data_IF_685191532630
#
_entry.id   IF_685191532630
#
_cell.length_a   1.000
_cell.length_b   1.000
_cell.length_c   1.000
_cell.angle_alpha   90.00
_cell.angle_beta   90.00
_cell.angle_gamma   90.00
#
_symmetry.space_group_name_H-M   'P 1'
#
loop_
_entity.id
_entity.type
_entity.pdbx_description
1 polymer ?
#
# COMPACT_ATOMS: atom_id res chain seq x y z
N UNK A 1 -25.21 130.26 9.74
CA UNK A 1 -26.15 129.58 8.90
C UNK A 1 -26.42 129.10 7.76
N UNK A 2 -25.28 128.66 6.98
CA UNK A 2 -25.76 127.86 5.53
C UNK A 2 -24.96 126.59 5.84
N UNK A 3 -26.30 126.08 6.63
CA UNK A 3 -26.39 124.14 6.00
C UNK A 3 -26.66 123.87 4.48
N UNK A 4 -25.19 123.67 3.92
CA UNK A 4 -25.53 122.75 2.93
C UNK A 4 -26.10 121.87 2.67
N UNK A 5 -27.37 121.91 2.15
CA UNK A 5 -28.06 120.18 2.28
C UNK A 5 -28.04 119.90 0.86
N UNK A 6 -27.14 118.84 1.02
CA UNK A 6 -27.03 118.14 -0.24
C UNK A 6 -27.95 117.84 -0.75
N UNK A 7 -28.37 117.90 -1.81
CA UNK A 7 -29.35 117.16 -2.85
C UNK A 7 -29.22 115.57 -3.16
N UNK A 8 -29.64 114.58 -2.61
CA UNK A 8 -29.28 113.42 -3.23
C UNK A 8 -29.83 112.93 -4.49
N UNK A 9 -29.71 112.46 -5.90
CA UNK A 9 -30.26 112.67 -6.91
C UNK A 9 -30.59 111.38 -7.52
N UNK A 10 -31.52 110.91 -7.51
CA UNK A 10 -32.37 109.94 -8.23
C UNK A 10 -31.07 109.07 -8.85
N UNK A 11 -30.49 109.71 -9.28
CA UNK A 11 -28.94 108.70 -10.02
C UNK A 11 -28.46 108.31 -9.05
N UNK A 12 -28.45 108.96 -7.89
CA UNK A 12 -27.30 108.45 -6.39
C UNK A 12 -27.92 107.17 -6.10
N UNK A 13 -29.13 107.26 -5.81
CA UNK A 13 -30.38 106.22 -5.43
C UNK A 13 -30.32 105.00 -6.34
N UNK A 14 -30.22 105.20 -7.52
CA UNK A 14 -30.25 104.11 -8.81
C UNK A 14 -29.28 103.28 -8.58
N UNK A 15 -27.34 104.12 -8.20
CA UNK A 15 -26.48 103.82 -8.47
C UNK A 15 -26.36 102.85 -7.09
N UNK A 16 -26.67 103.24 -6.26
CA UNK A 16 -26.72 102.68 -4.80
C UNK A 16 -27.49 101.00 -4.62
N UNK A 17 -28.85 101.70 -5.01
CA UNK A 17 -29.35 100.11 -5.61
C UNK A 17 -28.55 99.27 -5.95
N UNK A 18 -28.22 99.11 -6.87
CA UNK A 18 -27.27 98.57 -7.76
C UNK A 18 -26.18 98.19 -7.49
N UNK A 19 -25.35 98.65 -6.49
CA UNK A 19 -24.87 97.88 -5.29
C UNK A 19 -25.14 97.29 -4.36
N UNK A 20 -26.47 97.63 -3.88
CA UNK A 20 -27.09 96.57 -3.00
C UNK A 20 -27.11 95.20 -3.90
N UNK A 21 -27.86 95.31 -5.05
CA UNK A 21 -28.18 94.42 -5.88
C UNK A 21 -26.43 93.42 -5.48
N UNK A 22 -25.78 93.68 -6.49
CA UNK A 22 -24.60 93.02 -6.88
C UNK A 22 -24.12 92.97 -5.69
N UNK A 23 -23.92 93.03 -4.58
CA UNK A 23 -23.38 93.02 -3.26
C UNK A 23 -24.10 91.80 -2.57
N UNK A 24 -25.71 91.86 -2.76
CA UNK A 24 -26.57 90.75 -2.62
C UNK A 24 -26.25 89.30 -2.90
N UNK A 25 -25.88 89.37 -4.13
CA UNK A 25 -25.54 88.23 -4.99
C UNK A 25 -23.87 88.04 -4.75
N UNK A 26 -23.08 88.57 -4.45
CA UNK A 26 -21.84 88.48 -4.22
C UNK A 26 -22.07 87.25 -2.69
N UNK A 27 -22.51 87.48 -1.94
CA UNK A 27 -22.98 87.14 -0.75
C UNK A 27 -23.64 85.86 -1.00
N UNK A 28 -24.67 85.42 -1.63
CA UNK A 28 -25.30 84.37 -2.33
C UNK A 28 -24.15 83.85 -2.59
N UNK A 29 -23.39 84.01 -3.32
CA UNK A 29 -22.45 82.79 -4.13
C UNK A 29 -21.10 82.64 -3.44
N UNK A 30 -21.27 83.32 -2.63
CA UNK A 30 -20.48 83.30 -1.55
C UNK A 30 -20.62 81.95 -0.36
N UNK A 31 -21.74 81.97 0.07
CA UNK A 31 -22.77 81.02 0.70
C UNK A 31 -22.78 79.57 0.26
N UNK A 32 -22.94 79.69 -1.37
CA UNK A 32 -23.12 78.79 -1.93
C UNK A 32 -21.95 77.78 -1.72
N UNK A 33 -21.07 78.71 -2.41
CA UNK A 33 -19.61 78.11 -2.47
C UNK A 33 -18.88 77.54 -1.32
N UNK A 34 -19.32 77.89 -0.07
CA UNK A 34 -19.23 77.39 1.10
C UNK A 34 -19.88 76.47 1.55
N UNK A 35 -20.83 76.10 1.27
CA UNK A 35 -22.41 75.14 1.62
C UNK A 35 -21.35 73.88 0.77
N UNK A 36 -20.66 74.28 -0.88
CA UNK A 36 -20.19 73.04 -1.71
C UNK A 36 -18.76 72.65 -0.76
N UNK A 37 -17.94 73.64 -0.30
CA UNK A 37 -17.05 73.06 -0.05
C UNK A 37 -16.83 72.61 1.67
N UNK A 38 -18.19 72.81 2.17
CA UNK A 38 -18.12 72.11 3.16
C UNK A 38 -18.94 70.67 2.97
N UNK A 39 -19.76 70.09 1.61
CA UNK A 39 -20.14 68.97 1.24
C UNK A 39 -18.40 68.41 0.36
N UNK A 40 -17.51 68.43 -0.13
CA UNK A 40 -16.36 68.10 -0.65
C UNK A 40 -15.51 67.56 0.21
N UNK A 41 -15.52 68.55 1.26
CA UNK A 41 -14.93 68.26 3.13
C UNK A 41 -15.33 67.11 3.55
N UNK A 42 -16.89 66.79 3.35
CA UNK A 42 -17.13 65.30 3.83
C UNK A 42 -17.35 64.34 3.46
N UNK A 43 -17.26 64.41 2.00
CA UNK A 43 -16.99 63.23 1.19
C UNK A 43 -15.58 62.98 1.20
N UNK A 44 -14.85 64.26 1.18
CA UNK A 44 -13.33 63.72 1.48
C UNK A 44 -12.58 63.23 2.53
N UNK A 45 -13.59 63.10 4.07
CA UNK A 45 -13.43 62.54 4.91
C UNK A 45 -14.27 61.50 4.82
N UNK A 46 -15.07 60.99 4.23
CA UNK A 46 -15.83 59.57 3.96
C UNK A 46 -14.74 58.48 3.13
N UNK A 47 -14.10 59.08 2.14
CA UNK A 47 -13.03 58.64 1.09
C UNK A 47 -12.10 58.05 2.22
N UNK A 48 -11.36 59.19 3.08
CA UNK A 48 -10.28 58.70 3.58
C UNK A 48 -10.83 57.97 4.60
N UNK A 49 -11.84 57.59 5.19
CA UNK A 49 -12.31 56.55 6.23
C UNK A 49 -12.06 55.28 5.18
N UNK A 50 -12.88 55.04 4.08
CA UNK A 50 -12.92 54.03 3.16
C UNK A 50 -11.40 53.51 2.61
N UNK A 51 -11.12 54.10 2.10
CA UNK A 51 -9.34 53.96 2.17
C UNK A 51 -8.85 53.22 3.22
N UNK A 52 -9.04 53.95 4.00
CA UNK A 52 -8.54 52.96 5.73
C UNK A 52 -8.99 51.57 6.20
N UNK A 53 -10.49 51.52 5.90
CA UNK A 53 -10.94 50.12 5.59
C UNK A 53 -10.18 49.26 5.09
N UNK A 54 -9.97 49.91 3.68
CA UNK A 54 -9.94 48.66 2.52
C UNK A 54 -8.20 48.60 2.92
N UNK A 55 -7.41 49.01 3.31
CA UNK A 55 -5.72 49.26 3.54
C UNK A 55 -5.79 47.91 4.70
N UNK A 56 -6.70 48.59 5.73
CA UNK A 56 -6.26 47.34 6.83
C UNK A 56 -7.44 46.32 6.66
N UNK A 57 -8.20 45.84 5.57
CA UNK A 57 -8.42 44.76 5.02
C UNK A 57 -7.98 43.78 4.23
N UNK A 58 -6.69 44.54 3.24
CA UNK A 58 -5.26 44.33 2.64
C UNK A 58 -4.70 43.35 3.40
N UNK A 59 -4.56 43.90 4.64
CA UNK A 59 -3.32 43.45 5.60
C UNK A 59 -3.88 42.20 6.06
N UNK A 60 -5.12 42.26 6.52
CA UNK A 60 -5.34 40.79 7.05
C UNK A 60 -5.50 39.92 6.49
N UNK A 61 -5.97 40.09 4.84
CA UNK A 61 -6.35 38.84 3.45
C UNK A 61 -4.60 38.52 3.72
N UNK A 62 -3.72 39.61 3.43
CA UNK A 62 -2.20 39.31 3.47
C UNK A 62 -1.87 38.31 4.46
N UNK A 63 -1.98 38.76 5.95
CA UNK A 63 -1.84 37.37 7.00
C UNK A 63 -2.14 36.54 7.00
N UNK A 64 -4.05 36.44 6.59
CA UNK A 64 -4.29 35.11 6.06
C UNK A 64 -3.67 34.36 5.02
N UNK A 65 -3.01 34.93 3.70
CA UNK A 65 -2.74 34.35 2.94
C UNK A 65 -1.07 33.81 3.33
N UNK A 66 -0.58 34.38 4.33
CA UNK A 66 0.83 34.13 4.45
C UNK A 66 0.64 32.45 5.33
N UNK A 67 -0.34 32.75 6.18
CA UNK A 67 -0.78 31.70 7.54
C UNK A 67 -1.32 30.37 6.38
N UNK A 68 -2.00 30.52 5.52
CA UNK A 68 -2.73 29.66 4.47
C UNK A 68 -1.47 28.80 3.55
N UNK A 69 -0.45 29.21 3.09
CA UNK A 69 0.60 29.42 2.08
C UNK A 69 1.45 28.58 3.63
N UNK A 70 1.80 28.43 4.47
CA UNK A 70 2.43 27.96 5.85
C UNK A 70 1.80 26.36 5.90
N UNK A 71 0.54 26.32 6.09
CA UNK A 71 -0.40 25.48 6.38
C UNK A 71 0.08 24.65 5.27
N UNK A 72 -0.06 25.01 4.06
CA UNK A 72 -0.25 24.23 2.59
C UNK A 72 1.37 23.02 2.84
N UNK A 73 2.26 24.37 3.11
CA UNK A 73 3.57 23.66 3.00
C UNK A 73 3.97 22.45 3.93
N UNK A 74 3.34 22.54 5.33
CA UNK A 74 3.23 21.97 6.28
C UNK A 74 2.74 20.87 6.00
N UNK A 75 1.61 20.43 5.41
CA UNK A 75 0.69 19.44 4.77
C UNK A 75 1.00 18.78 3.72
N UNK A 76 1.91 19.20 2.81
CA UNK A 76 2.79 18.88 2.11
C UNK A 76 3.69 18.23 2.24
N UNK A 77 4.86 18.45 3.34
CA UNK A 77 6.02 17.81 4.27
C UNK A 77 5.11 16.79 4.94
N UNK A 78 4.32 16.91 5.39
CA UNK A 78 3.42 15.52 6.41
C UNK A 78 3.12 14.47 5.28
N UNK A 79 2.59 14.92 3.85
CA UNK A 79 2.10 13.95 3.04
C UNK A 79 3.21 13.09 2.52
N UNK A 80 4.68 13.70 2.50
CA UNK A 80 5.80 13.38 2.10
C UNK A 80 6.13 11.97 2.85
N UNK A 81 6.42 12.65 3.81
CA UNK A 81 6.92 11.22 5.27
C UNK A 81 5.91 10.45 5.50
N UNK A 82 4.51 10.33 4.99
CA UNK A 82 3.58 9.25 5.23
C UNK A 82 3.83 8.71 3.82
N UNK A 83 3.77 8.89 2.69
CA UNK A 83 4.12 8.68 1.97
C UNK A 83 5.63 7.45 1.44
N UNK A 84 6.65 8.05 2.37
CA UNK A 84 7.92 7.64 2.61
C UNK A 84 7.20 6.09 3.56
N UNK A 85 6.49 6.05 4.60
CA UNK A 85 6.29 5.56 5.48
C UNK A 85 5.84 4.28 5.35
N UNK A 86 4.52 4.49 3.86
CA UNK A 86 3.58 3.94 2.99
C UNK A 86 4.47 2.81 2.67
N UNK A 87 5.82 3.05 2.22
CA UNK A 87 6.23 2.66 1.18
C UNK A 87 7.58 1.46 1.83
N UNK A 88 7.79 2.26 2.86
CA UNK A 88 8.83 1.08 4.00
C UNK A 88 7.95 0.01 3.91
N UNK A 89 6.52 0.43 4.49
CA UNK A 89 5.86 -0.86 5.19
C UNK A 89 5.37 -1.84 4.25
N UNK A 90 5.58 -1.38 2.70
CA UNK A 90 4.93 -2.30 1.48
C UNK A 90 6.25 -2.92 1.57
N UNK A 91 7.25 -2.61 1.22
CA UNK A 91 8.44 -3.32 1.62
C UNK A 91 8.74 -4.56 2.97
N UNK A 92 8.23 -3.82 3.97
CA UNK A 92 8.38 -4.83 4.90
C UNK A 92 7.68 -5.90 4.42
N UNK A 93 6.30 -5.79 4.11
CA UNK A 93 5.04 -6.56 3.97
C UNK A 93 5.38 -7.73 2.58
N UNK A 94 6.21 -7.16 1.61
CA UNK A 94 6.69 -7.92 1.01
C UNK A 94 7.67 -9.53 1.30
N UNK A 95 9.01 -8.62 2.24
CA UNK A 95 9.84 -9.97 3.04
C UNK A 95 9.20 -10.74 3.63
N UNK A 96 7.91 -10.62 4.18
CA UNK A 96 7.55 -11.38 5.09
C UNK A 96 6.55 -12.01 4.27
N UNK A 97 6.36 -11.61 3.55
CA UNK A 97 5.62 -12.06 2.00
C UNK A 97 6.56 -13.53 1.78
N UNK A 98 7.90 -13.39 1.19
CA UNK A 98 9.10 -14.39 0.84
C UNK A 98 9.26 -15.01 1.75
N UNK A 99 9.15 -14.25 2.97
CA UNK A 99 10.27 -15.38 4.25
C UNK A 99 8.96 -16.07 4.78
N UNK A 100 7.41 -16.19 4.56
CA UNK A 100 6.90 -17.30 4.92
C UNK A 100 6.36 -18.39 3.86
N UNK A 101 6.91 -17.84 2.48
CA UNK A 101 6.74 -18.68 1.15
C UNK A 101 8.07 -19.65 1.63
N UNK A 102 9.21 -19.30 1.74
CA UNK A 102 10.19 -19.91 2.09
C UNK A 102 9.81 -20.60 3.36
N UNK A 103 9.74 -20.59 4.56
CA UNK A 103 9.04 -21.51 5.40
C UNK A 103 8.00 -22.30 5.31
N UNK A 104 7.01 -22.19 4.61
CA UNK A 104 5.98 -23.47 3.88
C UNK A 104 6.94 -23.95 3.06
N UNK A 105 7.72 -23.83 2.18
CA UNK A 105 8.85 -24.53 1.37
C UNK A 105 9.58 -25.81 2.43
N UNK A 106 10.35 -25.06 3.54
CA UNK A 106 11.10 -25.71 4.32
C UNK A 106 10.16 -26.58 5.24
N UNK A 107 9.07 -26.27 5.50
CA UNK A 107 8.17 -27.45 6.27
C UNK A 107 7.94 -28.44 5.30
N UNK A 108 7.39 -28.14 4.18
CA UNK A 108 7.06 -29.00 3.11
C UNK A 108 8.17 -30.70 3.06
N UNK A 109 9.46 -29.70 2.81
CA UNK A 109 10.63 -30.43 2.89
C UNK A 109 11.14 -31.63 4.07
N UNK A 110 11.10 -30.94 5.22
CA UNK A 110 10.77 -31.56 6.51
C UNK A 110 9.73 -32.93 6.55
N UNK A 111 8.93 -32.72 6.36
CA UNK A 111 7.62 -33.38 6.35
C UNK A 111 7.83 -35.13 5.21
N UNK A 112 8.50 -34.56 4.14
CA UNK A 112 9.32 -35.51 3.26
C UNK A 112 10.22 -36.39 3.76
N UNK A 113 11.11 -35.77 4.59
CA UNK A 113 11.91 -36.25 5.15
C UNK A 113 11.60 -36.95 6.24
N UNK A 114 10.76 -37.00 7.36
CA UNK A 114 10.10 -37.57 7.91
C UNK A 114 9.24 -38.80 7.71
N UNK A 115 8.59 -38.92 6.95
CA UNK A 115 7.76 -39.61 5.67
C UNK A 115 8.86 -40.67 5.63
N UNK A 116 10.59 -40.25 4.70
CA UNK A 116 11.38 -41.09 4.51
C UNK A 116 12.15 -41.98 5.48
N UNK A 117 12.20 -41.62 6.78
CA UNK A 117 12.41 -41.46 8.26
C UNK A 117 11.49 -43.13 8.56
N UNK A 118 10.33 -43.06 8.56
CA UNK A 118 9.57 -43.82 8.33
C UNK A 118 9.75 -45.52 7.70
N UNK A 119 9.80 -44.65 6.26
CA UNK A 119 10.37 -46.05 4.98
C UNK A 119 11.60 -46.53 5.80
N UNK A 120 12.69 -46.07 6.16
CA UNK A 120 13.56 -46.51 6.42
C UNK A 120 13.53 -47.60 7.45
N UNK A 121 12.92 -46.94 8.99
CA UNK A 121 12.74 -47.74 9.84
C UNK A 121 11.88 -49.18 9.60
N UNK A 122 10.95 -49.03 8.60
CA UNK A 122 10.40 -50.36 7.99
C UNK A 122 10.96 -51.38 7.61
N UNK A 123 11.83 -50.37 6.52
CA UNK A 123 12.91 -51.51 5.45
C UNK A 123 14.24 -52.41 6.87
N UNK A 124 14.67 -51.91 7.76
CA UNK A 124 15.55 -52.30 8.52
C UNK A 124 14.60 -53.17 9.02
N UNK A 125 13.34 -52.98 9.64
CA UNK A 125 12.50 -54.45 10.78
C UNK A 125 12.05 -55.44 9.56
N UNK A 126 12.58 -54.92 8.42
CA UNK A 126 12.23 -56.03 7.15
C UNK A 126 13.52 -56.77 7.03
N UNK A 127 14.84 -56.44 7.03
CA UNK A 127 15.79 -56.42 7.14
C UNK A 127 16.12 -57.32 8.13
N UNK A 128 15.73 -56.97 9.47
CA UNK A 128 15.89 -58.22 10.99
C UNK A 128 15.33 -59.50 10.83
N UNK A 129 14.03 -59.18 9.86
CA UNK A 129 13.13 -60.49 9.65
C UNK A 129 13.49 -61.42 8.69
N UNK A 130 14.04 -60.46 7.50
CA UNK A 130 14.94 -61.37 6.97
C UNK A 130 15.90 -62.19 7.25
N UNK A 131 16.87 -61.79 8.44
CA UNK A 131 18.08 -62.16 8.36
C UNK A 131 17.78 -63.55 9.22
N UNK A 132 16.62 -63.51 10.14
CA UNK A 132 16.20 -64.24 11.15
C UNK A 132 15.77 -65.45 10.49
N UNK A 133 15.44 -65.15 9.32
CA UNK A 133 14.73 -66.49 8.30
C UNK A 133 15.68 -67.17 7.67
N UNK A 134 16.30 -66.45 7.43
CA UNK A 134 17.64 -67.07 6.60
C UNK A 134 18.70 -67.95 8.25
N UNK A 135 18.94 -66.98 8.72
CA UNK A 135 19.43 -68.01 10.08
C UNK A 135 18.67 -69.50 10.27
N UNK A 136 17.16 -69.57 10.19
CA UNK A 136 16.55 -70.35 10.75
C UNK A 136 16.59 -71.81 8.99
N UNK A 137 16.84 -71.06 8.29
CA UNK A 137 16.83 -72.26 7.08
C UNK A 137 18.10 -72.97 6.74
N UNK A 138 19.15 -71.76 6.99
CA UNK A 138 20.18 -72.17 7.18
C UNK A 138 20.97 -73.29 8.29
N UNK A 139 20.15 -73.40 9.91
CA UNK A 139 20.20 -74.15 10.76
C UNK A 139 19.35 -75.45 10.27
N UNK A 140 18.12 -75.40 9.13
CA UNK A 140 17.65 -76.38 9.09
C UNK A 140 18.18 -77.20 8.03
N UNK A 141 19.15 -76.87 7.06
CA UNK A 141 20.28 -77.34 6.00
C UNK A 141 21.16 -77.86 6.73
N UNK A 142 21.97 -77.15 7.65
CA UNK A 142 22.70 -78.08 8.63
C UNK A 142 22.54 -78.93 9.52
N UNK A 143 21.22 -79.02 10.40
CA UNK A 143 20.83 -79.89 10.78
C UNK A 143 20.29 -81.49 9.73
N UNK A 144 19.67 -81.30 8.68
CA UNK A 144 19.35 -81.77 7.36
C UNK A 144 20.47 -82.61 6.32
N UNK A 145 21.53 -82.02 6.49
CA UNK A 145 22.50 -82.28 5.61
C UNK A 145 23.29 -83.73 6.03
N UNK A 146 23.45 -84.33 7.24
CA UNK A 146 24.34 -84.94 7.87
C UNK A 146 23.47 -86.59 7.76
N UNK A 147 21.96 -86.05 7.97
CA UNK A 147 20.75 -87.17 8.02
C UNK A 147 20.75 -87.80 6.68
N UNK A 148 20.55 -87.00 5.27
CA UNK A 148 20.38 -86.88 3.69
C UNK A 148 21.86 -87.88 3.61
N UNK A 149 22.81 -87.51 3.89
CA UNK A 149 24.13 -87.96 3.62
C UNK A 149 24.21 -89.42 3.65
N UNK A 150 24.13 -89.68 5.37
CA UNK A 150 23.60 -91.04 5.72
C UNK A 150 22.46 -91.90 5.28
N UNK A 151 21.47 -91.53 4.56
CA UNK A 151 20.43 -92.25 4.28
C UNK A 151 20.49 -92.43 2.44
N UNK A 152 21.55 -91.45 1.86
CA UNK A 152 21.86 -92.23 0.51
C UNK A 152 23.23 -92.51 0.36
N UNK A 153 24.11 -93.15 1.09
CA UNK A 153 25.34 -93.98 1.05
C UNK A 153 25.23 -94.55 0.66
N UNK A 154 24.68 -95.56 -0.43
CA UNK A 154 24.44 -96.72 -1.35
C UNK A 154 23.01 -96.43 -2.31
N UNK A 155 22.84 -95.17 -2.54
CA UNK A 155 21.90 -95.11 -3.95
C UNK A 155 22.16 -94.11 -4.79
N UNK A 156 21.63 -94.68 -5.88
CA UNK A 156 22.04 -94.16 -7.31
C UNK A 156 21.53 -93.04 -8.03
N UNK A 157 20.59 -92.77 -7.17
CA UNK A 157 19.45 -91.52 -7.79
C UNK A 157 19.16 -90.57 -6.50
N UNK A 158 18.84 -89.45 -7.33
CA UNK A 158 18.53 -88.56 -5.88
C UNK A 158 17.47 -88.57 -5.27
N UNK A 159 17.51 -88.85 -4.07
CA UNK A 159 15.75 -88.89 -3.38
C UNK A 159 14.79 -87.89 -3.15
N UNK A 160 14.09 -88.01 -2.70
CA UNK A 160 12.93 -86.82 -2.81
C UNK A 160 13.35 -85.54 -1.38
N UNK A 161 14.22 -86.25 -0.45
CA UNK A 161 14.94 -85.78 0.47
C UNK A 161 16.41 -85.15 -0.10
N UNK A 162 16.48 -85.28 -1.00
CA UNK A 162 17.74 -84.72 -1.76
C UNK A 162 17.52 -83.79 -2.28
N UNK A 163 16.34 -83.75 -3.16
CA UNK A 163 15.68 -82.48 -4.35
C UNK A 163 15.11 -81.16 -2.71
N UNK A 164 14.56 -81.58 -1.53
CA UNK A 164 14.30 -80.93 -0.48
C UNK A 164 15.35 -79.97 -0.26
N UNK A 165 16.28 -80.80 -0.02
CA UNK A 165 17.64 -79.93 0.59
C UNK A 165 18.24 -79.08 0.05
N UNK A 166 18.51 -79.77 -1.12
CA UNK A 166 18.64 -78.43 -2.71
C UNK A 166 17.87 -77.28 -3.01
N UNK A 167 16.78 -77.63 -2.89
CA UNK A 167 15.35 -76.71 -2.77
C UNK A 167 15.84 -75.38 -1.47
N UNK A 168 16.04 -75.95 -0.42
CA UNK A 168 15.83 -75.41 0.65
C UNK A 168 17.56 -74.66 0.76
N UNK A 169 18.82 -74.85 -0.01
CA UNK A 169 20.02 -74.47 0.36
C UNK A 169 19.51 -73.31 -1.14
N UNK A 170 18.87 -73.58 -2.33
CA UNK A 170 18.85 -72.53 -3.16
C UNK A 170 17.77 -71.23 -2.69
N UNK A 171 16.68 -71.37 -1.46
CA UNK A 171 16.47 -70.17 -1.19
C UNK A 171 17.25 -69.49 -0.13
N UNK A 172 17.95 -70.58 0.19
CA UNK A 172 19.19 -69.56 1.29
C UNK A 172 19.62 -68.52 0.48
N UNK A 173 20.49 -69.22 -0.64
CA UNK A 173 21.29 -68.14 -2.15
C UNK A 173 20.62 -66.98 -2.01
N UNK A 174 19.16 -67.70 -2.70
CA UNK A 174 18.21 -66.65 -3.33
C UNK A 174 17.72 -65.37 -2.40
N UNK A 175 17.64 -65.51 -0.50
CA UNK A 175 17.19 -65.16 0.26
C UNK A 175 18.58 -64.25 0.95
N UNK A 176 19.79 -64.51 0.36
CA UNK A 176 21.05 -63.87 1.17
C UNK A 176 21.52 -63.03 -0.36
N UNK A 177 20.74 -63.43 -1.50
CA UNK A 177 20.92 -62.53 -2.45
C UNK A 177 20.02 -61.29 -2.20
N UNK A 178 19.45 -61.40 -2.04
CA UNK A 178 18.04 -60.05 -2.13
C UNK A 178 18.26 -59.79 -0.60
N UNK A 179 18.68 -59.78 0.31
CA UNK A 179 19.09 -59.08 1.63
C UNK A 179 20.71 -58.11 1.55
N UNK A 180 21.88 -59.28 0.48
CA UNK A 180 22.58 -57.89 -0.15
C UNK A 180 22.21 -56.91 -0.86
N UNK A 181 21.39 -56.97 -1.87
CA UNK A 181 20.58 -55.93 -2.55
C UNK A 181 19.73 -54.80 -1.40
N UNK A 182 19.24 -55.20 -0.73
CA UNK A 182 18.75 -54.25 0.38
C UNK A 182 19.61 -53.55 1.41
N UNK A 183 20.34 -54.24 1.86
CA UNK A 183 21.11 -53.37 2.41
C UNK A 183 22.31 -52.54 2.03
N UNK A 184 22.64 -52.94 0.42
CA UNK A 184 23.66 -52.31 -0.40
C UNK A 184 22.30 -50.87 -0.63
N UNK A 185 21.12 -50.84 -1.05
CA UNK A 185 19.99 -49.80 -1.41
C UNK A 185 20.19 -49.35 -0.19
N UNK A 186 19.73 -49.75 1.12
CA UNK A 186 19.97 -48.76 2.27
C UNK A 186 21.24 -48.07 2.77
N UNK A 187 22.57 -48.98 2.24
CA UNK A 187 23.78 -47.57 2.48
C UNK A 187 23.69 -46.32 1.52
N UNK A 188 23.54 -47.06 0.08
CA UNK A 188 23.73 -46.16 -0.89
C UNK A 188 22.33 -45.03 -0.66
N UNK A 189 21.21 -44.87 0.27
CA UNK A 189 20.11 -44.27 0.47
C UNK A 189 20.29 -43.80 1.48
N UNK A 190 21.52 -44.05 1.92
CA UNK A 190 22.31 -42.93 3.62
C UNK A 190 21.63 -41.50 2.50
N UNK A 191 20.82 -40.58 2.73
CA UNK A 191 21.05 -39.43 2.39
C UNK A 191 21.86 -38.50 3.33
N UNK A 192 23.52 -38.11 2.64
CA UNK A 192 23.79 -37.41 3.06
C UNK A 192 23.15 -35.72 3.74
N UNK A 193 23.26 -35.99 5.17
CA UNK A 193 22.52 -34.80 5.71
C UNK A 193 23.01 -33.71 5.20
N UNK A 194 22.52 -32.81 4.44
CA UNK A 194 23.13 -31.64 4.18
C UNK A 194 22.95 -30.79 5.04
N UNK A 195 24.46 -30.50 6.19
CA UNK A 195 24.69 -30.18 7.59
C UNK A 195 24.85 -28.64 7.30
N UNK A 196 24.39 -28.44 6.21
CA UNK A 196 23.42 -27.13 6.02
C UNK A 196 22.07 -26.38 6.46
N UNK A 197 21.51 -27.69 7.55
CA UNK A 197 20.16 -27.07 7.90
C UNK A 197 20.63 -26.64 9.35
N UNK A 198 21.28 -25.67 9.40
CA UNK A 198 22.10 -25.25 10.90
C UNK A 198 20.24 -24.47 11.25
N UNK A 199 19.57 -24.98 11.94
CA UNK A 199 18.44 -24.60 12.17
C UNK A 199 18.50 -23.66 13.66
N UNK A 200 18.70 -22.68 13.47
CA UNK A 200 18.89 -21.76 14.76
C UNK A 200 17.56 -22.05 15.31
N UNK A 201 17.63 -22.29 16.70
CA UNK A 201 16.10 -22.24 16.91
C UNK A 201 15.84 -20.55 17.40
N UNK A 202 15.14 -20.13 16.43
CA UNK A 202 14.14 -18.76 16.73
C UNK A 202 12.86 -19.20 17.25
N UNK A 203 13.02 -19.96 18.51
CA UNK A 203 12.13 -19.64 19.31
C UNK A 203 12.38 -18.29 20.31
N UNK A 204 12.41 -17.06 19.95
CA UNK A 204 11.92 -16.08 20.82
C UNK A 204 10.73 -16.20 21.06
N UNK A 205 10.42 -16.56 21.75
CA UNK A 205 8.54 -16.71 22.61
C UNK A 205 8.47 -14.84 22.80
N UNK A 206 8.51 -14.49 22.09
CA UNK A 206 7.73 -12.66 22.60
C UNK A 206 7.18 -13.07 23.78
N UNK A 207 7.58 -12.85 25.13
CA UNK A 207 6.71 -12.64 26.09
C UNK A 207 5.67 -11.53 25.94
N UNK A 208 4.85 -11.25 25.55
CA UNK A 208 3.33 -10.75 25.87
C UNK A 208 3.21 -10.69 27.16
N UNK A 209 3.72 -9.65 27.95
CA UNK A 209 3.18 -9.06 29.10
C UNK A 209 4.50 -8.32 29.70
N UNK A 210 3.26 -6.64 29.70
CA UNK A 210 3.28 -5.70 30.33
C UNK A 210 4.77 -5.53 30.83
N UNK A 211 5.17 -3.93 30.27
CA UNK A 211 5.69 -2.90 31.19
C UNK A 211 5.49 -1.88 30.80
N UNK A 212 5.03 -0.58 30.88
CA UNK A 212 5.43 0.71 30.58
C UNK A 212 6.52 1.06 31.45
N UNK A 213 7.65 1.58 30.27
CA UNK A 213 8.40 1.91 30.98
C UNK A 213 8.91 3.20 30.03
N UNK A 214 8.50 4.55 30.76
CA UNK A 214 9.39 5.96 30.37
C UNK A 214 10.59 5.74 30.29
N UNK A 215 11.26 6.07 29.53
CA UNK A 215 12.78 6.05 29.12
C UNK A 215 12.58 7.76 28.22
N UNK A 216 12.65 9.01 29.02
CA UNK A 216 13.21 9.77 28.71
C UNK A 216 14.98 10.02 28.66
N UNK A 217 15.26 10.47 27.89
CA UNK A 217 16.87 10.13 27.74
C UNK A 217 17.58 10.46 26.51
N UNK A 218 18.42 11.84 26.01
CA UNK A 218 19.84 11.83 25.61
C UNK A 218 20.24 11.42 24.10
N UNK A 219 20.14 11.68 22.94
CA UNK A 219 20.60 11.55 21.89
C UNK A 219 22.48 12.18 21.79
N UNK A 220 23.08 11.06 23.05
CA UNK A 220 24.53 11.36 23.00
C UNK A 220 25.35 10.95 21.60
N UNK A 221 25.62 12.20 20.75
CA UNK A 221 26.17 11.80 19.49
C UNK A 221 27.87 11.49 19.73
N UNK A 222 27.71 10.31 19.30
CA UNK A 222 29.69 10.33 18.86
C UNK A 222 30.30 10.28 17.69
N UNK A 223 31.17 10.82 17.84
CA UNK A 223 32.38 11.55 16.23
C UNK A 223 32.65 10.08 15.38
N UNK A 224 32.51 10.60 14.45
CA UNK A 224 32.92 10.01 13.09
C UNK A 224 34.61 10.22 13.41
N UNK A 225 35.16 9.35 12.96
CA UNK A 225 36.86 9.36 13.00
C UNK A 225 37.24 9.81 11.28
N UNK A 226 37.81 10.87 11.81
CA UNK A 226 38.72 11.33 10.33
C UNK A 226 39.72 10.32 9.67
N UNK A 227 39.58 10.14 8.30
CA UNK A 227 40.67 9.48 8.24
C UNK A 227 41.28 10.54 6.54
N UNK A 228 42.31 11.00 6.68
CA UNK A 228 43.40 12.00 5.56
C UNK A 228 43.17 11.98 4.48
N UNK A 229 43.28 12.70 3.62
CA UNK A 229 43.65 13.18 2.59
C UNK A 229 44.79 12.47 1.78
N UNK A 230 44.91 12.78 0.41
CA UNK A 230 45.91 13.73 -0.27
C UNK A 230 44.76 14.18 -1.38
N UNK A 231 44.10 15.28 -1.21
CA UNK A 231 45.30 16.42 -2.62
C UNK A 231 45.58 16.33 -3.70
N UNK A 232 45.33 16.34 -4.46
CA UNK A 232 45.64 17.21 -6.00
C UNK A 232 44.67 18.29 -6.39
N UNK A 233 45.77 19.34 -6.69
CA UNK A 233 45.27 20.56 -6.78
C UNK A 233 45.33 20.69 -8.11
N UNK A 234 44.40 22.25 -8.92
CA UNK A 234 44.60 23.09 -9.85
C UNK A 234 43.73 22.33 -11.23
N UNK A 235 42.61 23.37 -11.35
CA UNK A 235 42.84 25.14 -11.69
C UNK A 235 41.35 25.51 -12.04
N UNK A 236 41.21 26.73 -11.70
CA UNK A 236 40.42 27.65 -12.32
C UNK A 236 40.24 27.62 -13.84
N UNK A 237 38.99 27.97 -13.70
CA UNK A 237 38.57 28.94 -15.03
C UNK A 237 37.07 29.04 -15.13
N UNK A 238 36.27 30.40 -14.83
CA UNK A 238 35.41 30.92 -15.03
C UNK A 238 34.45 31.46 -16.29
N UNK A 239 33.54 31.77 -15.92
CA UNK A 239 32.48 32.57 -16.74
C UNK A 239 31.47 31.80 -18.13
N UNK A 240 30.69 32.46 -17.97
CA UNK A 240 29.54 32.65 -18.70
C UNK A 240 28.71 32.47 -19.49
N UNK A 241 27.02 32.24 -18.89
CA UNK A 241 25.95 32.85 -19.91
C UNK A 241 26.00 32.20 -21.70
N UNK A 242 25.22 31.57 -21.44
CA UNK A 242 23.37 32.07 -23.02
C UNK A 242 22.28 30.95 -22.55
N UNK A 243 21.29 31.72 -21.97
CA UNK A 243 19.79 30.77 -22.16
C UNK A 243 19.47 30.66 -23.72
N UNK A 244 19.13 29.70 -24.08
CA UNK A 244 18.04 29.61 -25.30
C UNK A 244 17.04 28.73 -24.69
N UNK A 245 15.47 29.50 -24.73
CA UNK A 245 14.45 29.17 -24.73
C UNK A 245 13.93 28.20 -25.92
N UNK A 246 13.44 27.04 -25.82
CA UNK A 246 13.15 26.23 -27.05
C UNK A 246 12.02 25.92 -26.69
N UNK A 247 11.01 26.76 -27.03
CA UNK A 247 9.55 26.79 -27.18
C UNK A 247 9.02 25.42 -27.89
N UNK A 248 8.26 24.78 -26.86
CA UNK A 248 7.54 22.72 -27.01
C UNK A 248 5.94 23.42 -27.63
N UNK A 249 5.86 23.49 -29.27
CA UNK A 249 4.93 23.22 -29.53
C UNK A 249 4.72 22.31 -30.66
N UNK A 250 4.44 21.10 -30.37
CA UNK A 250 3.94 20.03 -31.30
C UNK A 250 3.09 19.54 -31.11
N UNK A 251 1.40 19.79 -31.79
CA UNK A 251 0.44 19.05 -31.30
C UNK A 251 0.17 17.89 -32.34
N UNK A 252 0.36 16.82 -32.00
CA UNK A 252 -0.18 15.71 -32.70
C UNK A 252 -1.50 15.19 -32.15
N UNK A 253 -2.71 14.82 -33.11
CA UNK A 253 -3.49 14.28 -33.20
C UNK A 253 -3.56 13.92 -34.59
N UNK A 254 -3.60 13.00 -35.35
CA UNK A 254 -5.09 12.44 -35.48
C UNK A 254 -4.72 10.92 -36.19
N UNK A 255 -5.91 9.86 -35.67
CA UNK A 255 -6.85 9.23 -36.18
C UNK A 255 -6.76 7.67 -36.16
N UNK A 256 -7.97 6.85 -36.18
CA UNK A 256 -6.95 5.49 -36.53
C UNK A 256 -7.57 4.46 -37.37
N UNK A 257 -6.45 3.63 -37.91
CA UNK A 257 -6.57 2.77 -39.00
C UNK A 257 -7.50 1.66 -38.53
N UNK A 258 -8.25 1.45 -39.59
CA UNK A 258 -9.51 0.27 -40.09
C UNK A 258 -8.90 -0.61 -40.61
N UNK A 259 -8.62 -1.71 -40.43
CA UNK A 259 -7.83 -3.02 -41.41
C UNK A 259 -9.25 -4.33 -41.23
N UNK A 260 -9.89 -4.35 -42.60
CA UNK A 260 -10.51 -5.44 -43.04
C UNK A 260 -9.76 -6.43 -42.83
N UNK A 261 -11.10 -7.72 -42.81
CA UNK A 261 -11.17 -9.28 -43.45
C UNK A 261 -10.39 -9.77 -44.35
N UNK A 262 -9.23 -10.78 -44.14
CA UNK A 262 -9.20 -11.71 -45.88
C UNK A 262 -9.33 -12.66 -45.11
N UNK A 263 -10.23 -13.67 -45.85
CA UNK A 263 -10.67 -15.15 -45.71
C UNK A 263 -9.42 -15.76 -46.57
N UNK A 264 -8.70 -16.73 -46.01
CA UNK A 264 -8.18 -17.91 -46.60
C UNK A 264 -8.03 -19.22 -45.81
N UNK A 265 -9.17 -19.84 -46.54
CA UNK A 265 -9.54 -21.33 -46.37
C UNK A 265 -8.20 -22.52 -47.29
N UNK A 266 -7.08 -22.79 -46.09
CA UNK A 266 -6.73 -23.96 -46.20
C UNK A 266 -7.48 -25.24 -45.21
N UNK A 267 -7.82 -26.53 -46.68
CA UNK A 267 -8.02 -27.37 -46.33
C UNK A 267 -7.06 -28.15 -45.18
N UNK A 268 -7.01 -29.07 -44.52
CA UNK A 268 -6.27 -30.24 -43.89
C UNK A 268 -7.02 -30.92 -42.62
N UNK A 269 -6.49 -32.33 -42.94
CA UNK A 269 -7.56 -33.03 -42.42
C UNK A 269 -7.41 -33.72 -40.83
N UNK A 270 -8.20 -33.99 -40.20
CA UNK A 270 -8.27 -33.76 -38.69
C UNK A 270 -7.34 -34.65 -37.70
N UNK A 271 -6.24 -33.89 -36.85
CA UNK A 271 -6.14 -34.62 -35.79
C UNK A 271 -6.73 -34.34 -34.56
N UNK A 272 -7.04 -35.75 -33.73
CA UNK A 272 -7.67 -36.40 -32.94
C UNK A 272 -6.93 -35.35 -31.40
N UNK A 273 -6.82 -33.91 -31.29
CA UNK A 273 -7.11 -33.40 -29.92
C UNK A 273 -8.03 -32.52 -29.23
N UNK A 274 -8.91 -32.09 -30.30
CA UNK A 274 -10.20 -31.16 -29.77
C UNK A 274 -11.13 -31.81 -28.35
N UNK A 275 -11.14 -32.49 -27.85
CA UNK A 275 -12.01 -33.01 -26.73
C UNK A 275 -11.73 -32.06 -25.59
N UNK A 276 -10.05 -31.77 -25.13
CA UNK A 276 -9.62 -31.83 -23.79
C UNK A 276 -9.74 -29.90 -23.47
N UNK A 277 -9.58 -29.00 -24.83
CA UNK A 277 -9.64 -28.07 -24.46
C UNK A 277 -11.40 -27.48 -24.83
N UNK A 278 -12.31 -28.06 -25.12
CA UNK A 278 -13.54 -28.00 -25.30
C UNK A 278 -14.12 -28.35 -23.86
N UNK A 279 -13.72 -29.25 -23.34
CA UNK A 279 -14.08 -29.51 -22.21
C UNK A 279 -13.37 -28.36 -20.68
N UNK A 280 -12.67 -27.52 -21.08
CA UNK A 280 -11.58 -26.47 -20.59
C UNK A 280 -12.73 -25.33 -20.55
N UNK A 281 -13.24 -24.90 -21.45
CA UNK A 281 -14.24 -24.07 -22.09
C UNK A 281 -14.99 -24.14 -21.12
N UNK A 282 -16.00 -25.22 -21.67
CA UNK A 282 -17.36 -25.52 -20.83
C UNK A 282 -17.37 -25.78 -19.32
N UNK A 283 -15.96 -26.06 -19.08
CA UNK A 283 -15.98 -25.54 -17.73
C UNK A 283 -15.71 -24.36 -16.78
N UNK A 284 -15.20 -23.44 -17.28
CA UNK A 284 -15.30 -22.19 -17.34
C UNK A 284 -16.39 -21.04 -17.48
N UNK A 285 -17.12 -21.52 -18.53
CA UNK A 285 -18.17 -21.02 -18.66
C UNK A 285 -19.57 -21.58 -17.53
N UNK A 286 -19.04 -22.52 -16.89
CA UNK A 286 -19.88 -23.05 -15.79
C UNK A 286 -19.34 -22.89 -14.64
N UNK A 287 -18.66 -22.24 -14.42
CA UNK A 287 -17.57 -21.35 -13.24
C UNK A 287 -18.33 -19.95 -12.26
N UNK A 288 -18.35 -19.54 -14.03
CA UNK A 288 -18.75 -17.77 -14.50
C UNK A 288 -20.47 -17.75 -13.97
N UNK A 289 -21.38 -18.65 -14.32
CA UNK A 289 -22.71 -19.01 -14.01
C UNK A 289 -22.86 -18.73 -12.99
N UNK A 290 -22.36 -19.92 -12.43
CA UNK A 290 -22.51 -20.28 -10.50
C UNK A 290 -21.27 -19.10 -9.60
N UNK A 291 -20.76 -18.37 -10.08
CA UNK A 291 -20.53 -17.15 -9.12
C UNK A 291 -21.37 -15.76 -9.63
N UNK A 292 -22.23 -15.98 -10.49
CA UNK A 292 -23.18 -14.39 -10.57
C UNK A 292 -24.41 -14.91 -9.92
N UNK A 293 -24.79 -16.43 -9.71
CA UNK A 293 -25.86 -16.83 -8.97
C UNK A 293 -25.39 -16.42 -7.59
N UNK A 294 -24.50 -16.78 -7.15
CA UNK A 294 -24.40 -16.56 -5.72
C UNK A 294 -24.25 -15.43 -5.24
N UNK A 295 -23.85 -14.23 -6.83
CA UNK A 295 -23.55 -12.59 -5.64
C UNK A 295 -25.29 -12.23 -5.80
N UNK A 296 -26.34 -13.18 -6.66
CA UNK A 296 -27.53 -12.35 -6.50
C UNK A 296 -28.64 -12.80 -5.14
N UNK A 297 -27.46 -13.82 -4.41
CA UNK A 297 -28.95 -14.79 -3.29
C UNK A 297 -28.41 -14.02 -2.01
N UNK A 298 -27.07 -13.53 -1.86
CA UNK A 298 -26.70 -12.60 -0.47
C UNK A 298 -26.67 -10.97 -1.23
N UNK A 299 -27.63 -10.61 -1.37
CA UNK A 299 -28.03 -9.25 -1.98
C UNK A 299 -29.74 -8.72 -1.67
N UNK A 300 -30.59 -10.00 -1.09
CA UNK A 300 -31.75 -9.42 -0.81
C UNK A 300 -32.18 -9.79 0.96
N UNK A 301 -31.13 -9.43 2.21
CA UNK A 301 -31.30 -9.98 3.19
C UNK A 301 -30.73 -8.51 3.94
N UNK A 302 -30.75 -7.18 3.26
CA UNK A 302 -29.92 -6.09 3.63
C UNK A 302 -31.45 -5.39 4.01
N UNK A 303 -31.88 -5.30 5.81
CA UNK A 303 -32.91 -4.91 6.57
C UNK A 303 -32.38 -3.34 6.08
N UNK A 304 -34.04 -2.62 6.16
CA UNK A 304 -33.63 -0.95 6.32
C UNK A 304 -32.60 -0.47 7.26
N UNK A 305 -32.06 0.48 6.84
CA UNK A 305 -31.08 1.30 7.35
C UNK A 305 -31.92 2.20 8.19
N UNK A 306 -32.50 2.51 9.12
CA UNK A 306 -31.90 3.12 10.73
C UNK A 306 -32.74 4.53 10.26
N UNK A 307 -33.75 4.77 10.81
CA UNK A 307 -34.63 6.09 10.85
C UNK A 307 -33.32 7.43 11.77
N UNK A 308 -32.51 6.52 12.47
CA UNK A 308 -31.27 7.64 13.15
C UNK A 308 -30.75 8.83 12.28
N UNK A 309 -30.88 9.20 11.08
CA UNK A 309 -30.49 10.15 10.09
C UNK A 309 -31.51 11.14 10.40
N UNK A 310 -32.80 10.64 10.67
CA UNK A 310 -33.84 11.75 9.80
C UNK A 310 -34.00 12.17 11.77
N UNK A 311 -34.01 11.65 12.22
CA UNK A 311 -33.98 11.76 13.40
C UNK A 311 -32.77 12.96 14.36
N UNK A 312 -31.44 12.71 13.66
CA UNK A 312 -30.45 13.85 13.91
C UNK A 312 -30.93 15.16 13.07
N UNK A 313 -31.36 15.27 12.33
CA UNK A 313 -31.83 15.92 11.42
C UNK A 313 -33.26 16.68 12.02
N UNK A 314 -34.12 16.17 12.59
CA UNK A 314 -35.08 17.03 13.61
C UNK A 314 -34.55 17.65 14.81
N UNK A 315 -33.76 16.78 15.29
CA UNK A 315 -32.92 17.26 16.67
C UNK A 315 -32.06 18.48 16.19
N UNK A 316 -31.19 18.71 15.08
CA UNK A 316 -30.64 20.03 14.85
C UNK A 316 -30.87 20.89 14.28
N UNK A 317 -32.52 21.04 13.79
CA UNK A 317 -33.36 21.90 13.50
C UNK A 317 -34.06 22.48 14.74
N UNK A 318 -34.43 21.66 16.00
CA UNK A 318 -34.87 21.97 17.02
C UNK A 318 -33.84 22.89 17.93
N UNK A 319 -32.38 22.63 17.54
CA UNK A 319 -31.57 22.96 18.71
C UNK A 319 -31.12 24.58 18.21
N UNK A 320 -31.06 24.66 16.45
CA UNK A 320 -31.00 25.84 15.93
C UNK A 320 -32.18 26.90 15.82
N UNK A 321 -32.99 26.24 16.20
CA UNK A 321 -35.02 27.16 16.57
C UNK A 321 -34.47 27.59 18.32
N UNK A 322 -34.18 27.23 18.94
CA UNK A 322 -33.67 27.17 20.33
C UNK A 322 -32.72 28.54 20.45
N UNK A 323 -31.66 28.51 19.65
CA UNK A 323 -30.23 29.59 19.83
C UNK A 323 -30.48 31.09 19.52
N UNK A 324 -31.96 30.98 17.74
CA UNK A 324 -32.28 31.82 17.64
C UNK A 324 -33.07 32.66 18.92
N UNK A 325 -34.07 32.08 19.30
CA UNK A 325 -34.86 32.68 20.21
C UNK A 325 -34.36 33.02 21.41
N UNK A 326 -33.27 32.63 22.32
CA UNK A 326 -31.93 33.03 23.40
C UNK A 326 -31.48 34.40 22.50
N UNK A 327 -30.84 34.72 21.27
CA UNK A 327 -30.22 35.59 20.97
C UNK A 327 -31.25 36.97 20.89
N UNK A 328 -32.83 36.58 20.55
CA UNK A 328 -33.80 37.72 20.86
C UNK A 328 -34.22 37.69 22.03
N UNK A 329 -33.92 37.57 22.95
CA UNK A 329 -34.29 38.03 24.59
C UNK A 329 -32.85 38.68 25.01
N UNK A 330 -32.07 38.33 25.11
CA UNK A 330 -30.38 39.52 24.77
C UNK A 330 -30.76 40.79 24.12
N UNK A 331 -31.79 41.51 23.38
CA UNK A 331 -31.84 42.44 22.80
C UNK A 331 -32.99 43.04 23.15
N UNK A 332 -33.17 43.34 24.52
CA UNK A 332 -33.90 44.16 25.27
C UNK A 332 -33.16 45.39 25.23
N UNK A 333 -33.36 46.61 24.98
CA UNK A 333 -32.62 47.76 25.42
C UNK A 333 -33.36 48.34 26.88
N UNK A 334 -32.43 48.52 28.07
CA UNK A 334 -32.83 49.61 29.14
C UNK A 334 -33.06 50.48 28.81
#
# INVERSE_FOLDING_TARGET
DHQQQTYVTKHDLNLLHKKIIATDLIVQKYQDANKALLRLQNENEDLKQQIEQITNECCIFGKQVTECTQEFDNLKEQLEISNSEKRELHQQLRLLQDENTNNYHEIMVLKQYESLKDTNDQLSKTVDRQQKQIAKLQLQVQRKSPIIYKANKDKKEPSETDIALTNSQKSVRELKLALARLMNFIQTSQIEIPTALHIRPVLKAHDINDDFLEIEGEFIRKPVKKVSKPVISQTDDDDDDNGDFIDIRHTIEPQPVNITNSSIDIIEKPSKTSSRQEQKKKEIQKRKSTKKNRRQKDLSTTEKPSTKLDDLANELEIALSQSDQQQQQQNIPQ
#
